data_IF_261599726095
#
_entry.id   IF_261599726095
#
_cell.length_a   1.000
_cell.length_b   1.000
_cell.length_c   1.000
_cell.angle_alpha   90.00
_cell.angle_beta   90.00
_cell.angle_gamma   90.00
#
_symmetry.space_group_name_H-M   'P 1'
#
loop_
_entity.id
_entity.type
_entity.pdbx_description
1 polymer ?
#
# COMPACT_ATOMS: atom_id res chain seq x y z
N UNK A 1 -9.50 -11.42 3.21
CA UNK A 1 -8.38 -10.40 3.30
C UNK A 1 -6.95 -10.21 2.70
N UNK A 2 -7.01 -8.94 2.08
CA UNK A 2 -5.28 -9.24 1.47
C UNK A 2 -3.76 -9.21 2.15
N UNK A 3 -2.79 -10.07 1.49
CA UNK A 3 -1.99 -10.30 1.89
C UNK A 3 -0.92 -8.85 1.79
N UNK A 4 0.30 -8.82 2.56
CA UNK A 4 1.24 -8.02 1.96
C UNK A 4 2.28 -8.56 2.51
N UNK A 5 3.49 -8.15 1.81
CA UNK A 5 5.01 -8.52 2.03
C UNK A 5 5.79 -7.28 1.63
N UNK A 6 6.85 -7.36 2.06
CA UNK A 6 7.64 -6.51 1.85
C UNK A 6 9.85 -7.06 1.98
N UNK A 7 10.50 -6.08 1.66
CA UNK A 7 11.96 -5.94 2.34
C UNK A 7 12.50 -5.17 1.97
N UNK A 8 13.51 -4.14 2.80
CA UNK A 8 14.02 -3.32 2.78
C UNK A 8 15.54 -3.19 3.06
N UNK A 9 16.07 -2.47 2.16
CA UNK A 9 18.31 -2.27 2.83
C UNK A 9 18.30 -3.99 2.22
N UNK A 10 18.10 -4.53 1.31
CA UNK A 10 18.69 -5.75 0.52
C UNK A 10 18.81 -5.80 -0.85
N UNK A 11 19.60 -6.09 -1.47
CA UNK A 11 19.75 -5.94 -3.08
C UNK A 11 18.92 -6.51 -3.57
N UNK A 12 18.29 -6.26 -4.73
CA UNK A 12 16.85 -6.67 -4.94
C UNK A 12 16.67 -8.43 -5.51
N UNK A 13 15.75 -8.42 -5.33
CA UNK A 13 15.56 -9.96 -5.49
C UNK A 13 14.23 -10.31 -5.45
N UNK A 14 13.80 -10.18 -6.87
CA UNK A 14 12.35 -10.08 -7.44
C UNK A 14 11.92 -11.51 -6.98
N UNK A 15 13.15 -12.28 -7.22
CA UNK A 15 12.65 -14.08 -6.52
C UNK A 15 12.07 -14.49 -5.05
N UNK A 16 12.69 -13.63 -4.13
CA UNK A 16 12.56 -13.60 -2.60
C UNK A 16 11.17 -12.90 -2.86
N UNK A 17 11.35 -12.21 -3.22
CA UNK A 17 9.49 -11.46 -3.34
C UNK A 17 8.56 -12.19 -3.50
N UNK A 18 8.65 -13.03 -4.94
CA UNK A 18 7.71 -14.13 -5.18
C UNK A 18 7.38 -15.12 -4.21
N UNK A 19 8.55 -15.97 -4.19
CA UNK A 19 8.43 -16.72 -3.04
C UNK A 19 7.49 -15.94 -1.39
N UNK A 20 7.80 -15.11 -1.14
CA UNK A 20 7.12 -14.06 -0.01
C UNK A 20 5.88 -14.45 -0.56
N UNK A 21 5.27 -13.53 -1.63
CA UNK A 21 3.88 -13.30 -1.94
C UNK A 21 3.12 -14.71 -1.95
N UNK A 22 4.38 -15.76 -2.78
CA UNK A 22 3.56 -16.96 -2.57
C UNK A 22 2.55 -18.03 -1.95
N UNK A 23 3.38 -17.62 -0.71
CA UNK A 23 2.98 -18.11 0.98
C UNK A 23 1.80 -17.36 1.15
N UNK A 24 1.55 -16.29 0.88
CA UNK A 24 0.01 -15.33 0.98
C UNK A 24 -0.82 -15.96 0.39
N UNK A 25 -1.10 -16.57 -0.96
CA UNK A 25 -1.80 -16.99 -1.95
C UNK A 25 -3.41 -17.16 -1.17
N UNK A 26 -3.05 -17.95 -0.04
CA UNK A 26 -4.61 -17.98 0.86
C UNK A 26 -5.25 -16.87 1.52
N UNK A 27 -4.63 -15.44 1.42
CA UNK A 27 -5.34 -14.41 1.29
C UNK A 27 -5.73 -13.35 0.85
N UNK A 28 -5.57 -13.55 -0.42
CA UNK A 28 -5.49 -12.80 -1.53
C UNK A 28 -5.90 -13.68 -3.01
N UNK A 29 -6.40 -14.49 -3.34
CA UNK A 29 -7.15 -15.13 -4.32
C UNK A 29 -6.69 -14.63 -5.74
N UNK A 30 -7.35 -13.65 -5.88
CA UNK A 30 -7.96 -12.94 -6.55
C UNK A 30 -6.91 -12.13 -7.75
N UNK A 31 -6.07 -11.95 -7.10
CA UNK A 31 -4.59 -11.17 -7.84
C UNK A 31 -3.20 -11.33 -7.49
N UNK A 32 -2.46 -11.03 -8.00
CA UNK A 32 -0.91 -10.45 -7.20
C UNK A 32 -0.10 -9.72 -7.79
N UNK A 33 0.58 -8.64 -7.31
CA UNK A 33 1.58 -7.92 -8.08
C UNK A 33 2.83 -7.86 -7.01
N UNK A 34 3.85 -7.31 -7.91
CA UNK A 34 5.36 -7.04 -6.98
C UNK A 34 5.73 -5.85 -7.52
N UNK A 35 6.66 -5.40 -6.57
CA UNK A 35 7.46 -4.17 -7.45
C UNK A 35 8.49 -4.12 -6.38
N UNK A 36 9.61 -3.88 -7.23
CA UNK A 36 11.45 -3.55 -6.96
C UNK A 36 11.44 -3.02 -7.28
N UNK A 37 12.46 -2.22 -6.48
CA UNK A 37 13.22 -0.58 -6.65
C UNK A 37 14.40 -0.30 -5.85
N UNK A 38 15.81 -0.39 -6.11
CA UNK A 38 16.34 -0.44 -5.30
C UNK A 38 16.83 -1.84 -4.26
N UNK A 39 16.47 -1.23 -3.28
CA UNK A 39 16.77 -1.95 -2.00
C UNK A 39 15.12 -2.43 -1.29
N UNK A 40 14.47 -1.94 -2.16
CA UNK A 40 13.08 -2.07 -1.46
C UNK A 40 12.25 -3.28 -2.35
N UNK A 41 11.75 -4.11 -2.00
CA UNK A 41 10.26 -4.77 -2.59
C UNK A 41 9.42 -5.10 -2.40
N UNK A 42 8.37 -4.56 -2.95
CA UNK A 42 7.06 -4.98 -2.49
C UNK A 42 5.68 -5.85 -2.60
N UNK A 43 5.04 -6.24 -2.17
CA UNK A 43 4.16 -7.97 -2.82
C UNK A 43 2.89 -7.72 -2.08
N UNK A 44 2.23 -8.19 -2.97
CA UNK A 44 0.53 -7.63 -2.93
C UNK A 44 -0.17 -9.34 -3.41
N UNK A 45 -1.11 -9.81 -2.79
CA UNK A 45 -1.76 -10.86 -3.06
C UNK A 45 -3.22 -10.01 -2.61
N UNK A 46 -4.10 -10.02 -3.22
CA UNK A 46 -5.54 -9.59 -3.40
C UNK A 46 -6.70 -10.02 -3.10
N UNK A 47 -7.40 -9.50 -1.89
CA UNK A 47 -8.93 -10.12 -2.38
C UNK A 47 -10.03 -9.01 -2.60
N UNK A 48 -10.56 -8.92 -3.77
CA UNK A 48 -11.09 -7.91 -4.52
C UNK A 48 -12.57 -7.52 -4.13
N UNK A 49 -12.11 -6.22 -3.00
CA UNK A 49 -13.52 -5.91 -2.65
C UNK A 49 -14.30 -4.43 -3.39
N UNK A 50 -13.35 -3.58 -3.24
CA UNK A 50 -13.56 -2.58 -3.86
C UNK A 50 -12.76 -2.24 -5.28
N UNK A 51 -13.56 -1.31 -6.26
CA UNK A 51 -12.74 -1.53 -7.56
C UNK A 51 -12.06 -2.58 -8.36
N UNK A 52 -13.22 -3.52 -8.50
CA UNK A 52 -12.57 -5.09 -8.78
C UNK A 52 -11.36 -4.59 -10.02
N UNK A 53 -11.54 -3.89 -11.09
CA UNK A 53 -11.40 -3.58 -12.01
C UNK A 53 -9.83 -2.85 -12.48
N UNK A 54 -9.59 -1.94 -11.63
CA UNK A 54 -8.79 -1.63 -11.67
C UNK A 54 -7.58 -0.82 -10.12
N UNK A 55 -8.24 -1.55 -8.91
CA UNK A 55 -7.46 -1.65 -7.47
C UNK A 55 -6.10 -2.64 -8.01
N UNK A 56 -5.38 -3.23 -8.35
CA UNK A 56 -4.18 -3.39 -8.64
C UNK A 56 -3.31 -2.75 -7.34
N UNK A 57 -2.57 -3.65 -7.03
CA UNK A 57 -1.69 -3.45 -6.27
C UNK A 57 -0.35 -4.38 -6.23
N UNK A 58 1.19 -3.95 -6.10
CA UNK A 58 1.61 -2.41 -5.64
C UNK A 58 0.94 -1.34 -6.70
N UNK A 59 0.52 -0.73 -5.84
CA UNK A 59 -0.29 1.09 -6.85
C UNK A 59 0.75 2.22 -6.84
N UNK A 60 0.80 2.63 -7.68
CA UNK A 60 2.19 4.25 -8.20
C UNK A 60 1.30 4.97 -7.84
N UNK A 61 2.14 6.35 -7.43
CA UNK A 61 1.48 7.74 -7.84
C UNK A 61 1.72 7.90 -9.39
N UNK A 62 0.95 8.86 -10.13
CA UNK A 62 0.57 9.11 -11.62
C UNK A 62 2.48 9.90 -11.51
N UNK A 63 3.05 10.10 -10.89
CA UNK A 63 4.13 11.04 -10.85
C UNK A 63 5.23 9.59 -11.07
N UNK A 64 5.15 8.48 -9.99
CA UNK A 64 5.47 7.37 -10.18
C UNK A 64 7.14 7.66 -8.87
N UNK A 65 6.50 8.43 -7.89
CA UNK A 65 7.44 8.66 -6.72
C UNK A 65 6.53 7.75 -5.65
N UNK A 66 5.74 7.38 -5.22
CA UNK A 66 5.01 6.76 -3.89
C UNK A 66 4.67 5.35 -4.87
N UNK A 67 5.25 4.09 -4.28
CA UNK A 67 4.43 2.86 -4.37
C UNK A 67 3.73 2.40 -3.36
N UNK A 68 2.35 1.83 -2.90
CA UNK A 68 1.80 1.37 -2.02
C UNK A 68 1.55 -0.38 -1.99
N UNK A 69 1.44 -0.78 -1.21
CA UNK A 69 1.16 -2.09 -0.69
C UNK A 69 0.28 -2.15 0.80
N UNK A 70 -1.25 -2.52 0.15
CA UNK A 70 -1.74 -2.00 1.49
C UNK A 70 -2.99 -3.30 1.85
N UNK A 71 -3.19 -3.20 2.68
CA UNK A 71 -4.07 -4.84 3.09
C UNK A 71 -4.82 -4.08 4.44
N UNK A 72 -6.21 -3.33 3.89
CA UNK A 72 -7.27 -2.58 4.77
C UNK A 72 -8.82 -2.17 4.00
N UNK A 73 -8.96 -1.65 4.78
CA UNK A 73 -10.48 -0.82 4.49
C UNK A 73 -10.35 0.63 5.26
N UNK A 74 -10.32 1.91 4.47
CA UNK A 74 -10.45 3.66 5.24
C UNK A 74 -12.12 3.58 4.40
N UNK A 75 -12.36 3.48 5.29
CA UNK A 75 -14.06 3.82 5.63
C UNK A 75 -14.53 4.96 5.20
N UNK A 76 -13.94 6.34 5.30
CA UNK A 76 -13.87 7.78 5.00
C UNK A 76 -13.21 8.13 3.89
N UNK A 77 -12.82 7.29 2.64
CA UNK A 77 -12.62 7.58 1.61
C UNK A 77 -12.66 8.14 0.96
N UNK A 78 -14.27 8.08 0.82
CA UNK A 78 -15.00 9.19 0.12
C UNK A 78 -14.97 10.63 0.33
N UNK A 79 -15.06 11.23 1.76
CA UNK A 79 -14.66 12.32 1.98
C UNK A 79 -13.43 12.76 1.85
N UNK A 80 -12.02 12.12 2.37
CA UNK A 80 -10.85 12.37 2.03
C UNK A 80 -10.79 12.58 0.58
N UNK A 81 -10.82 11.83 -0.38
CA UNK A 81 -11.23 11.93 -1.68
C UNK A 81 -11.80 13.32 -2.13
N UNK A 82 -12.63 13.76 -1.54
CA UNK A 82 -13.12 15.36 -1.96
C UNK A 82 -12.42 16.02 -1.24
N UNK A 83 -11.86 16.09 -0.27
CA UNK A 83 -10.42 17.24 0.35
C UNK A 83 -9.58 17.00 -0.54
N UNK A 84 -9.19 16.26 -1.09
CA UNK A 84 -7.98 15.78 -2.10
C UNK A 84 -8.50 16.77 -3.53
N UNK A 85 -9.39 16.16 -3.59
CA UNK A 85 -9.86 16.73 -5.07
C UNK A 85 -9.92 18.42 -4.87
N UNK A 86 -10.19 18.85 -3.56
CA UNK A 86 -9.94 20.06 -3.74
C UNK A 86 -8.94 21.11 -3.49
N UNK A 87 -8.22 19.90 -2.99
CA UNK A 87 -6.52 20.69 -3.09
C UNK A 87 -5.90 20.50 -4.66
N UNK A 88 -6.63 20.00 -5.42
CA UNK A 88 -6.07 19.66 -6.64
C UNK A 88 -5.40 18.37 -7.50
N UNK A 89 -5.87 17.40 -6.32
CA UNK A 89 -5.25 15.77 -6.69
C UNK A 89 -6.46 15.15 -7.90
N UNK A 90 -6.06 14.24 -8.50
CA UNK A 90 -6.80 13.83 -9.76
C UNK A 90 -6.64 12.40 -8.67
N UNK A 91 -7.50 11.57 -9.57
CA UNK A 91 -7.62 9.94 -9.11
C UNK A 91 -8.05 9.52 -10.31
N UNK A 92 -7.51 7.96 -10.53
CA UNK A 92 -7.53 7.15 -11.85
C UNK A 92 -8.59 5.77 -11.52
N UNK A 93 -8.76 5.74 -10.83
CA UNK A 93 -9.17 4.76 -9.54
C UNK A 93 -10.58 4.87 -8.74
N UNK A 94 -11.03 4.33 -8.28
CA UNK A 94 -12.65 4.63 -7.28
C UNK A 94 -12.18 3.41 -5.85
N UNK A 95 -10.91 2.95 -5.90
CA UNK A 95 -10.21 2.52 -4.86
C UNK A 95 -9.86 3.05 -3.24
N UNK A 96 -10.28 3.12 -2.35
CA UNK A 96 -9.72 3.33 -1.05
C UNK A 96 -8.23 3.54 -1.43
N UNK A 97 -7.05 2.58 -1.65
CA UNK A 97 -6.31 2.63 -2.23
C UNK A 97 -5.67 3.62 -2.30
N UNK A 98 -5.76 4.03 -3.76
CA UNK A 98 -5.57 5.37 -3.94
C UNK A 98 -5.92 6.22 -3.19
N UNK A 99 -6.81 6.46 -2.68
CA UNK A 99 -7.04 8.04 -1.67
C UNK A 99 -6.09 7.67 -0.70
N UNK A 100 -6.02 6.82 -0.38
CA UNK A 100 -4.79 6.42 1.08
C UNK A 100 -3.35 6.71 0.47
N UNK A 101 -3.19 6.42 -0.99
CA UNK A 101 -1.77 6.93 -1.50
C UNK A 101 -1.13 8.45 -1.73
N UNK A 102 -2.69 8.76 -2.47
CA UNK A 102 -2.67 10.58 -2.35
C UNK A 102 -2.76 11.33 -1.15
N UNK A 103 -3.38 10.67 -0.42
CA UNK A 103 -3.82 11.21 0.86
C UNK A 103 -2.02 11.26 1.79
N UNK A 104 -1.38 10.30 1.48
CA UNK A 104 0.01 10.26 1.97
C UNK A 104 1.34 11.13 1.21
N UNK A 105 0.67 11.28 0.00
CA UNK A 105 1.60 12.02 -0.97
C UNK A 105 1.05 13.93 -0.67
N UNK A 106 0.45 13.56 -0.23
CA UNK A 106 -0.19 15.50 -0.06
C UNK A 106 0.02 15.73 1.40
N UNK A 107 -0.18 14.88 2.60
CA UNK A 107 0.05 15.21 4.10
C UNK A 107 1.27 14.23 5.02
N UNK A 108 1.73 13.72 3.95
CA UNK A 108 3.18 12.84 4.59
C UNK A 108 2.33 12.16 5.36
N UNK A 109 2.91 11.60 6.74
CA UNK A 109 2.82 10.75 8.09
C UNK A 109 0.84 11.17 9.14
N UNK A 110 0.86 12.56 8.65
CA UNK A 110 -0.51 13.22 9.25
C UNK A 110 -1.43 12.83 8.84
N UNK A 111 -1.56 12.31 7.00
CA UNK A 111 -2.25 11.49 7.14
C UNK A 111 -3.28 10.14 7.77
N UNK A 112 -2.22 9.15 8.24
CA UNK A 112 -2.95 7.98 8.79
C UNK A 112 -3.56 8.82 10.09
N UNK A 113 -3.86 10.15 10.92
CA UNK A 113 -4.91 10.14 11.51
C UNK A 113 -5.70 10.94 11.38
N UNK A 114 -5.99 11.11 9.85
CA UNK A 114 -7.17 11.35 9.35
C UNK A 114 -8.04 9.79 9.10
N UNK A 115 -7.18 8.84 9.19
CA UNK A 115 -8.11 7.68 8.50
C UNK A 115 -9.06 7.25 9.88
N UNK A 116 -10.15 7.28 9.25
CA UNK A 116 -11.16 6.03 10.01
C UNK A 116 -11.31 4.48 9.24
N UNK A 117 -10.64 3.77 9.81
CA UNK A 117 -10.51 2.14 9.32
C UNK A 117 -9.51 1.16 9.81
N UNK A 118 -9.60 -0.02 9.31
CA UNK A 118 -8.86 -0.79 9.35
C UNK A 118 -7.37 -0.98 8.10
N UNK A 119 -5.95 -1.07 9.06
CA UNK A 119 -5.12 -1.15 7.60
C UNK A 119 -3.81 -1.56 7.97
N UNK A 120 -3.07 -1.92 7.46
CA UNK A 120 -1.36 -2.16 7.66
C UNK A 120 -0.98 -2.05 6.03
N UNK A 121 0.12 -0.99 6.20
CA UNK A 121 0.14 -0.85 4.72
C UNK A 121 1.97 -0.48 4.66
N UNK A 122 2.66 -0.39 3.45
CA UNK A 122 4.05 -0.59 2.90
C UNK A 122 3.75 0.73 2.54
N UNK A 123 4.41 1.74 2.26
CA UNK A 123 4.49 2.99 1.03
C UNK A 123 6.33 3.25 1.18
N UNK A 124 6.49 3.01 -0.21
CA UNK A 124 7.70 2.94 -0.63
C UNK A 124 8.00 4.66 -1.08
N UNK A 125 8.95 5.35 -0.69
CA UNK A 125 9.09 6.46 -1.74
C UNK A 125 10.42 6.59 -2.18
N UNK A 126 10.18 6.50 -3.34
CA UNK A 126 11.57 6.82 -4.43
C UNK A 126 12.76 7.65 -4.38
N UNK A 127 12.17 9.07 -4.19
CA UNK A 127 12.70 10.05 -3.90
C UNK A 127 13.67 9.67 -2.65
N UNK A 128 13.18 9.49 -1.40
CA UNK A 128 13.79 9.77 -0.47
C UNK A 128 14.45 8.30 -0.17
N UNK A 129 14.00 7.75 -0.66
CA UNK A 129 14.44 5.97 -0.67
C UNK A 129 13.96 5.63 0.83
N UNK A 130 12.66 5.73 0.88
CA UNK A 130 12.46 5.55 2.74
C UNK A 130 10.95 4.90 2.37
N UNK A 131 11.19 3.96 3.11
CA UNK A 131 10.09 2.69 3.74
C UNK A 131 9.28 3.25 4.76
N UNK A 132 8.21 3.73 4.30
CA UNK A 132 6.67 4.21 5.80
C UNK A 132 6.26 2.53 5.97
N UNK A 133 6.20 2.80 6.87
CA UNK A 133 4.82 1.15 7.93
C UNK A 133 4.22 2.31 8.56
N UNK A 134 2.81 1.36 8.55
CA UNK A 134 1.71 2.33 9.34
C UNK A 134 0.27 0.94 9.72
N UNK A 135 0.55 1.14 10.67
CA UNK A 135 -0.91 0.13 11.21
C UNK A 135 -2.06 1.03 11.64
N UNK A 136 -3.08 0.52 11.59
CA UNK A 136 -4.54 1.32 11.91
C UNK A 136 -4.15 1.35 13.86
N UNK A 137 -5.01 2.27 14.19
CA UNK A 137 -4.84 2.77 15.60
C UNK A 137 -5.16 1.90 16.62
N UNK A 138 -5.79 0.53 16.30
CA UNK A 138 -7.10 -0.68 17.25
C UNK A 138 -5.61 -1.81 16.99
N UNK A 139 -4.95 -1.60 15.69
CA UNK A 139 -4.53 -2.86 15.58
C UNK A 139 -5.02 -4.25 14.82
N UNK A 140 -6.43 -3.89 14.34
CA UNK A 140 -7.16 -4.68 13.92
C UNK A 140 -6.71 -5.46 12.01
N UNK A 141 -5.91 -4.68 11.09
CA UNK A 141 -4.97 -5.31 10.52
C UNK A 141 -3.46 -6.00 11.11
N UNK A 142 -3.08 -7.01 11.08
CA UNK A 142 -1.09 -7.55 11.20
C UNK A 142 -0.58 -6.70 10.29
N UNK A 143 0.62 -6.38 10.99
CA UNK A 143 1.92 -5.82 10.42
C UNK A 143 2.36 -6.19 11.57
N UNK A 144 3.71 -7.40 10.34
CA UNK A 144 5.12 -7.70 11.32
C UNK A 144 6.09 -6.89 10.96
N UNK A 145 6.93 -7.00 11.50
CA UNK A 145 8.15 -6.52 11.13
C UNK A 145 10.11 -7.03 12.14
N UNK A 146 10.39 -7.65 10.95
CA UNK A 146 11.29 -8.35 11.51
C UNK A 146 12.80 -7.80 11.07
N UNK A 147 13.79 -7.46 11.97
CA UNK A 147 15.00 -6.84 11.44
C UNK A 147 15.83 -8.17 11.21
N UNK A 148 16.77 -8.35 9.75
CA UNK A 148 17.83 -9.34 9.81
C UNK A 148 19.21 -9.13 9.72
N UNK A 149 19.85 -9.07 10.65
CA UNK A 149 21.17 -8.90 11.04
C UNK A 149 22.28 -9.14 9.65
#
# INVERSE_FOLDING_TARGET
MCGIAGYHGLPADPALLERMNAHQQHRGPDGDGICVDGPCGLAHRRLSIIDIAHGQQPMDTADGRYAIAYNGEVYNYLDLRGELEALGRTFTTDSDTEVVLQAFAQWGADAFDRFNGMFGLAIWDRHEQRLTLARDHFGIKPLYVAMVP
#
